data_IF_188770743221
#
_entry.id   IF_188770743221
#
_cell.length_a   1.000
_cell.length_b   1.000
_cell.length_c   1.000
_cell.angle_alpha   90.00
_cell.angle_beta   90.00
_cell.angle_gamma   90.00
#
_symmetry.space_group_name_H-M   'P 1'
#
loop_
_entity.id
_entity.type
_entity.pdbx_description
1 polymer ?
#
# COMPACT_ATOMS: atom_id res chain seq x y z
N UNK A 1 -6.33 -0.35 9.68
CA UNK A 1 -7.67 -1.55 9.16
C UNK A 1 -9.27 -0.83 9.97
N UNK A 2 -8.69 -1.31 11.36
CA UNK A 2 -10.26 -0.78 12.19
C UNK A 2 -10.64 0.65 11.97
N UNK A 3 -9.56 1.48 11.87
CA UNK A 3 -10.15 2.73 12.35
C UNK A 3 -10.44 3.12 10.39
N UNK A 4 -10.34 2.77 9.92
CA UNK A 4 -10.50 2.63 8.13
C UNK A 4 -12.03 2.34 8.02
N UNK A 5 -11.97 1.02 8.49
CA UNK A 5 -13.31 0.20 8.62
C UNK A 5 -14.54 0.79 9.21
N UNK A 6 -14.38 1.44 10.78
CA UNK A 6 -15.07 2.53 11.27
C UNK A 6 -15.36 3.64 10.36
N UNK A 7 -14.47 4.58 9.94
CA UNK A 7 -15.01 5.61 9.22
C UNK A 7 -15.58 5.29 7.79
N UNK A 8 -15.04 4.33 7.33
CA UNK A 8 -15.67 4.21 5.72
C UNK A 8 -17.10 2.92 5.19
N UNK A 9 -16.84 2.29 6.28
CA UNK A 9 -18.49 1.63 6.63
C UNK A 9 -19.83 1.88 7.29
N UNK A 10 -19.09 2.50 8.57
CA UNK A 10 -20.15 3.10 9.68
C UNK A 10 -19.36 3.84 10.18
N UNK A 11 -19.56 5.37 9.61
CA UNK A 11 -19.25 6.63 10.59
C UNK A 11 -19.91 6.69 11.73
N UNK A 12 -21.32 6.99 11.54
CA UNK A 12 -21.81 7.26 13.03
C UNK A 12 -21.46 6.37 14.02
N UNK A 13 -21.11 5.38 13.73
CA UNK A 13 -20.90 4.06 14.89
C UNK A 13 -19.22 3.65 14.75
N UNK A 14 -18.73 4.49 14.14
CA UNK A 14 -17.53 4.35 14.40
C UNK A 14 -16.14 4.14 15.49
N UNK A 15 -17.01 4.61 16.62
CA UNK A 15 -15.88 4.45 17.70
C UNK A 15 -16.51 2.86 18.54
N UNK A 16 -17.93 2.06 18.06
CA UNK A 16 -18.43 1.06 18.71
C UNK A 16 -17.84 0.11 17.41
N UNK A 17 -17.78 0.31 16.03
CA UNK A 17 -17.15 -0.71 15.76
C UNK A 17 -15.59 -0.75 15.30
N UNK A 18 -15.39 0.02 15.71
CA UNK A 18 -13.48 0.01 15.91
C UNK A 18 -13.46 -0.72 17.49
N UNK A 19 -14.51 -0.72 18.84
CA UNK A 19 -13.95 -1.35 19.67
C UNK A 19 -14.30 -2.86 19.30
N UNK A 20 -15.46 -3.07 18.56
CA UNK A 20 -15.97 -4.54 18.43
C UNK A 20 -14.71 -4.91 17.61
N UNK A 21 -14.40 -4.45 16.85
CA UNK A 21 -13.15 -5.16 15.93
C UNK A 21 -12.00 -5.49 16.38
N UNK A 22 -11.57 -4.41 17.35
CA UNK A 22 -10.27 -5.07 18.38
C UNK A 22 -10.57 -5.81 19.39
N UNK A 23 -12.04 -6.00 19.75
CA UNK A 23 -12.14 -7.04 20.93
C UNK A 23 -12.48 -8.79 19.91
N UNK A 24 -13.02 -8.52 18.37
CA UNK A 24 -12.37 -10.11 18.07
C UNK A 24 -11.39 -10.19 17.22
N UNK A 25 -10.19 -9.40 17.31
CA UNK A 25 -8.96 -9.07 16.28
C UNK A 25 -7.76 -10.22 18.04
N UNK A 26 -8.32 -9.19 19.12
CA UNK A 26 -7.97 -9.97 20.05
C UNK A 26 -8.32 -11.36 20.35
N UNK A 27 -9.74 -11.80 20.51
CA UNK A 27 -9.96 -13.24 21.07
C UNK A 27 -9.53 -13.84 20.19
N UNK A 28 -9.41 -13.41 18.76
CA UNK A 28 -9.14 -14.70 17.53
C UNK A 28 -8.03 -14.47 16.78
N UNK A 29 -6.91 -13.98 17.89
CA UNK A 29 -5.72 -13.21 17.10
C UNK A 29 -5.02 -13.89 16.55
N UNK A 30 -5.07 -15.67 16.73
CA UNK A 30 -4.51 -16.53 15.50
C UNK A 30 -4.89 -16.45 14.75
N UNK A 31 -5.58 -16.91 14.03
CA UNK A 31 -6.90 -16.77 13.16
C UNK A 31 -6.65 -15.50 12.46
N UNK A 32 -6.96 -14.27 12.99
CA UNK A 32 -6.51 -12.85 12.10
C UNK A 32 -5.38 -12.30 12.20
N UNK A 33 -5.04 -11.90 12.97
CA UNK A 33 -3.92 -11.16 13.57
C UNK A 33 -2.65 -11.76 12.90
N UNK A 34 -2.52 -12.59 13.81
CA UNK A 34 -1.13 -13.61 13.71
C UNK A 34 -0.98 -14.23 12.26
N UNK A 35 -2.31 -14.47 11.72
CA UNK A 35 -2.60 -14.87 10.21
C UNK A 35 -2.19 -13.58 8.95
N UNK A 36 -2.51 -12.77 9.10
CA UNK A 36 -2.38 -11.09 8.69
C UNK A 36 -1.03 -11.26 8.81
N UNK A 37 -0.50 -10.95 9.76
CA UNK A 37 0.96 -10.29 9.80
C UNK A 37 1.73 -11.24 9.14
N UNK A 38 1.78 -12.45 9.22
CA UNK A 38 2.50 -13.26 8.53
C UNK A 38 2.43 -13.73 7.19
N UNK A 39 1.52 -12.89 6.28
CA UNK A 39 1.06 -12.75 5.17
C UNK A 39 1.82 -11.13 4.71
N UNK A 40 2.15 -10.40 5.64
CA UNK A 40 3.00 -9.31 5.69
C UNK A 40 4.05 -9.70 5.32
N UNK A 41 4.11 -10.57 6.31
CA UNK A 41 6.20 -10.97 6.56
C UNK A 41 6.65 -11.79 5.35
N UNK A 42 6.02 -12.17 4.51
CA UNK A 42 6.28 -13.09 3.48
C UNK A 42 6.08 -11.72 2.05
N UNK A 43 5.34 -10.72 2.54
CA UNK A 43 5.63 -9.55 1.74
C UNK A 43 6.92 -9.17 1.65
N UNK A 44 6.96 -8.15 2.76
CA UNK A 44 8.42 -7.98 2.99
C UNK A 44 9.45 -8.76 3.00
N UNK A 45 9.74 -9.76 3.06
CA UNK A 45 10.80 -10.86 3.62
C UNK A 45 11.12 -11.47 2.10
N UNK A 46 9.99 -11.62 1.33
CA UNK A 46 10.31 -12.57 -0.03
C UNK A 46 9.56 -12.05 -0.81
N UNK A 47 10.21 -10.64 -1.30
CA UNK A 47 9.42 -9.74 -2.47
C UNK A 47 9.78 -10.34 -4.23
N UNK A 48 8.77 -10.09 -4.59
CA UNK A 48 9.31 -9.89 -6.34
C UNK A 48 10.02 -9.18 -6.31
N UNK A 49 11.65 -9.37 -6.96
CA UNK A 49 12.86 -8.88 -6.90
C UNK A 49 12.73 -7.73 -8.47
N UNK A 50 11.37 -7.57 -8.76
CA UNK A 50 11.06 -6.85 -9.95
C UNK A 50 11.54 -5.48 -9.56
N UNK A 51 12.06 -4.34 -10.12
CA UNK A 51 11.69 -3.22 -9.98
C UNK A 51 10.07 -2.41 -9.57
N UNK A 52 10.31 -1.76 -8.54
CA UNK A 52 8.79 -1.34 -8.40
C UNK A 52 8.04 -0.02 -8.21
N UNK A 53 7.36 0.33 -8.36
CA UNK A 53 6.61 1.79 -7.71
C UNK A 53 5.59 1.86 -7.25
N UNK A 54 5.29 2.42 -6.47
CA UNK A 54 4.20 3.08 -5.08
C UNK A 54 3.91 4.16 -4.63
N UNK A 55 2.45 3.80 -5.05
CA UNK A 55 1.05 5.18 -4.86
C UNK A 55 0.63 5.24 -3.36
N UNK A 56 0.78 6.14 -2.65
CA UNK A 56 0.73 5.89 -1.32
C UNK A 56 0.04 7.53 -0.92
N UNK A 57 -0.81 7.77 0.25
CA UNK A 57 -1.14 9.18 0.87
C UNK A 57 -1.08 9.28 2.34
N UNK A 58 -0.51 9.98 3.19
CA UNK A 58 -0.76 10.51 4.53
C UNK A 58 -1.83 10.54 5.16
N UNK A 59 -2.69 10.62 4.57
CA UNK A 59 -4.66 10.62 5.32
C UNK A 59 -5.21 9.35 4.43
N UNK A 60 -4.36 8.36 4.39
CA UNK A 60 -5.35 7.13 4.03
C UNK A 60 -5.34 6.27 5.26
N UNK A 61 -6.51 6.08 5.68
CA UNK A 61 -7.19 5.55 6.74
C UNK A 61 -7.37 3.85 6.84
N UNK A 62 -6.64 3.24 5.42
CA UNK A 62 -6.67 2.05 5.47
C UNK A 62 -5.22 1.38 4.75
N UNK A 63 -4.44 2.66 4.55
CA UNK A 63 -2.89 2.19 4.38
C UNK A 63 -1.97 3.05 5.18
N UNK A 64 -1.31 2.22 6.37
CA UNK A 64 -0.50 3.27 6.55
C UNK A 64 0.86 3.53 6.28
N UNK A 65 0.68 4.95 6.35
CA UNK A 65 2.44 5.48 5.39
C UNK A 65 3.20 4.95 5.85
N UNK A 66 3.75 5.27 6.98
CA UNK A 66 4.83 5.27 7.87
C UNK A 66 5.66 4.00 7.72
N UNK A 67 4.42 2.69 7.54
CA UNK A 67 4.80 0.99 6.98
C UNK A 67 5.53 1.11 6.03
N UNK A 68 4.30 1.81 5.09
CA UNK A 68 4.63 2.10 3.50
C UNK A 68 6.57 2.68 3.17
N UNK A 69 6.49 3.42 3.97
CA UNK A 69 7.92 3.90 4.03
C UNK A 69 9.18 3.09 4.59
N UNK A 70 8.74 2.39 5.25
CA UNK A 70 9.98 1.16 5.80
C UNK A 70 10.28 -0.37 5.38
N UNK A 71 8.67 -0.24 4.52
CA UNK A 71 9.12 -1.32 3.29
C UNK A 71 9.88 -0.76 2.22
N UNK A 72 9.48 0.14 1.93
CA UNK A 72 10.34 0.79 0.51
C UNK A 72 11.92 1.29 1.24
N UNK A 73 12.19 1.56 2.15
CA UNK A 73 13.58 1.90 2.43
C UNK A 73 13.95 0.71 2.71
N UNK A 74 13.77 -0.60 3.31
CA UNK A 74 14.05 -2.29 3.66
C UNK A 74 14.16 -3.00 2.46
N UNK A 75 13.65 -2.64 1.42
CA UNK A 75 13.26 -3.18 -0.25
C UNK A 75 14.80 -2.17 -0.54
N UNK A 76 14.98 -1.21 -0.46
CA UNK A 76 16.15 -0.07 -1.25
C UNK A 76 17.49 -0.96 -0.52
N UNK A 77 17.70 -1.10 0.66
CA UNK A 77 18.28 -1.64 1.32
C UNK A 77 19.05 -2.61 1.03
N UNK A 78 18.26 -3.80 0.55
CA UNK A 78 18.17 -4.99 -0.14
C UNK A 78 18.67 -4.81 -1.95
N UNK A 79 19.03 -3.64 -1.93
CA UNK A 79 19.55 -3.49 -3.70
C UNK A 79 18.03 -3.55 -4.62
N UNK A 80 16.97 -3.36 -4.26
CA UNK A 80 16.16 -3.35 -5.23
C UNK A 80 15.62 -1.80 -5.84
N UNK A 81 15.61 -1.77 -6.79
CA UNK A 81 15.05 -0.69 -7.37
C UNK A 81 13.32 -0.37 -7.26
N UNK A 82 13.32 0.67 -6.43
CA UNK A 82 12.20 0.95 -5.34
C UNK A 82 11.76 2.63 -5.71
N UNK A 83 10.71 3.26 -6.53
CA UNK A 83 10.51 4.25 -6.38
C UNK A 83 8.78 4.15 -5.70
N UNK A 84 9.19 5.91 -5.56
CA UNK A 84 7.83 6.10 -4.42
C UNK A 84 7.12 7.34 -4.77
N UNK A 85 5.87 7.57 -4.74
CA UNK A 85 4.85 9.20 -5.22
C UNK A 85 4.22 8.78 -3.90
N UNK A 86 4.13 9.74 -2.62
CA UNK A 86 3.50 9.93 -1.45
C UNK A 86 2.60 11.01 -2.06
N UNK A 87 1.70 11.43 -1.46
CA UNK A 87 1.01 12.67 -1.21
C UNK A 87 0.44 12.88 -0.02
N UNK A 88 0.51 13.79 0.31
CA UNK A 88 -0.14 14.62 1.45
C UNK A 88 -1.39 14.17 1.74
N UNK A 89 -2.18 14.43 0.64
CA UNK A 89 -3.65 14.23 0.57
C UNK A 89 -4.60 13.47 -1.05
N UNK A 90 -4.42 12.30 -0.65
CA UNK A 90 -5.43 11.74 -1.77
C UNK A 90 -6.41 10.79 -1.36
N UNK A 91 -7.28 9.87 -2.36
CA UNK A 91 -8.32 8.82 -2.22
C UNK A 91 -7.60 7.83 -2.05
N UNK A 92 -7.75 6.83 -0.89
CA UNK A 92 -7.12 5.35 -1.16
C UNK A 92 -7.68 4.45 -2.49
N UNK A 93 -6.29 4.27 -2.83
CA UNK A 93 -6.88 3.82 -4.27
C UNK A 93 -7.14 4.50 -5.61
N UNK A 94 -7.34 5.83 -5.28
CA UNK A 94 -8.09 6.83 -5.76
C UNK A 94 -6.87 7.43 -6.64
N UNK A 95 -5.79 7.46 -6.55
CA UNK A 95 -4.65 7.96 -6.90
C UNK A 95 -4.71 9.18 -8.61
N UNK A 96 -5.04 8.01 -9.17
CA UNK A 96 -4.46 8.73 -10.72
C UNK A 96 -5.83 9.47 -11.21
N UNK A 97 -7.06 9.06 -10.34
CA UNK A 97 -8.32 10.10 -10.22
C UNK A 97 -8.50 11.41 -9.80
N UNK A 98 -7.43 11.56 -8.68
CA UNK A 98 -7.16 12.82 -7.74
C UNK A 98 -6.00 13.21 -8.11
N UNK A 99 -4.55 12.78 -8.75
CA UNK A 99 -3.70 13.21 -9.02
C UNK A 99 -3.00 13.07 -10.77
N UNK A 100 -3.69 13.05 -11.67
CA UNK A 100 -4.20 12.53 -13.17
C UNK A 100 -2.34 12.99 -13.67
N UNK A 101 -2.35 13.91 -13.44
CA UNK A 101 -0.72 14.59 -14.26
C UNK A 101 0.27 13.56 -13.62
N UNK A 102 0.39 13.78 -12.17
CA UNK A 102 1.42 13.80 -11.45
C UNK A 102 1.59 12.14 -11.63
N UNK A 103 0.63 11.36 -11.53
CA UNK A 103 0.51 9.87 -11.37
C UNK A 103 1.19 9.44 -12.71
N UNK A 104 0.60 9.98 -14.05
CA UNK A 104 1.15 9.67 -15.17
C UNK A 104 2.34 9.79 -15.67
N UNK A 105 2.81 11.29 -14.93
CA UNK A 105 4.18 11.55 -15.13
C UNK A 105 5.15 10.76 -14.38
N UNK A 106 4.73 10.25 -13.42
CA UNK A 106 5.56 9.52 -12.45
C UNK A 106 5.63 8.13 -13.01
N UNK A 107 4.73 7.65 -13.71
CA UNK A 107 4.63 6.38 -13.78
C UNK A 107 5.14 6.02 -15.21
N UNK A 108 5.31 6.89 -16.48
CA UNK A 108 5.65 7.21 -17.48
C UNK A 108 7.71 7.33 -17.24
N UNK A 109 7.80 8.08 -16.38
CA UNK A 109 9.13 8.48 -16.05
C UNK A 109 9.68 7.43 -15.35
N UNK A 110 9.28 6.54 -14.48
CA UNK A 110 10.14 5.19 -14.13
C UNK A 110 9.89 4.15 -15.21
N UNK A 111 8.78 3.81 -15.82
CA UNK A 111 8.93 2.68 -16.99
C UNK A 111 9.83 3.23 -18.02
N UNK A 112 10.29 4.67 -18.39
CA UNK A 112 11.41 4.74 -19.24
C UNK A 112 13.06 4.30 -18.33
N UNK A 113 12.82 4.61 -17.67
CA UNK A 113 14.05 4.18 -16.65
C UNK A 113 14.41 2.89 -16.65
N UNK A 114 13.77 2.19 -16.76
CA UNK A 114 13.40 0.48 -16.67
C UNK A 114 14.10 0.06 -17.60
N UNK A 115 14.08 0.68 -19.11
CA UNK A 115 14.70 0.44 -20.20
C UNK A 115 14.11 -1.04 -20.79
N UNK A 116 12.61 -1.05 -21.13
CA UNK A 116 12.03 -1.91 -21.07
C UNK A 116 11.78 -1.91 -23.00
N UNK A 117 12.24 -3.56 -23.33
CA UNK A 117 12.41 -3.76 -24.82
C UNK A 117 11.20 -3.47 -25.39
N UNK A 118 10.71 -3.21 -26.17
CA UNK A 118 9.39 -2.95 -27.10
C UNK A 118 8.29 -4.36 -26.75
N UNK A 119 8.04 -4.79 -26.16
CA UNK A 119 7.21 -6.34 -26.22
C UNK A 119 6.88 -6.08 -27.27
N UNK A 120 7.48 -7.32 -28.48
CA UNK A 120 7.06 -8.01 -29.81
C UNK A 120 5.47 -8.33 -29.89
N UNK A 121 4.89 -8.21 -30.19
CA UNK A 121 3.78 -8.21 -30.27
C UNK A 121 3.78 -9.54 -31.24
N UNK A 122 2.76 -10.57 -30.22
CA UNK A 122 2.81 -12.03 -30.81
C UNK A 122 1.68 -11.46 -31.82
N UNK A 123 2.29 -11.51 -33.40
CA UNK A 123 1.36 -11.88 -34.51
C UNK A 123 0.52 -12.86 -34.43
#
# INVERSE_FOLDING_TARGET
MAVGLGKNVFPQWEGLVRRLSLLYFRVFQRQTVDYFNTGIDVFWKSPVTAPALFFFCENDALCDHEAMEEIIEYWRKRGMTVESRKWKESIHAGHLRSHPQEYLCTLETFLQSLSLIPLRAKM
#
